data_IF_699138379799
#
_entry.id   IF_699138379799
#
_cell.length_a   1.000
_cell.length_b   1.000
_cell.length_c   1.000
_cell.angle_alpha   90.00
_cell.angle_beta   90.00
_cell.angle_gamma   90.00
#
_symmetry.space_group_name_H-M   'P 1'
#
loop_
_entity.id
_entity.type
_entity.pdbx_description
1 polymer ?
#
# COMPACT_ATOMS: atom_id res chain seq x y z
N UNK A 1 -5.53 -3.29 10.12
CA UNK A 1 -5.77 -2.23 8.78
C UNK A 1 -4.71 -2.68 7.50
N UNK A 2 -3.83 -3.36 7.22
CA UNK A 2 -2.94 -3.62 6.39
C UNK A 2 -3.22 -4.61 5.46
N UNK A 3 -3.11 -4.71 4.27
CA UNK A 3 -2.59 -6.19 3.44
C UNK A 3 -1.34 -6.16 3.40
N UNK A 4 -0.96 -7.72 3.93
CA UNK A 4 0.47 -7.74 4.12
C UNK A 4 0.64 -8.76 2.91
N UNK A 5 1.65 -8.64 1.37
CA UNK A 5 1.84 -9.20 0.75
C UNK A 5 3.23 -9.96 0.93
N UNK A 6 3.18 -11.51 0.28
CA UNK A 6 4.50 -12.17 0.67
C UNK A 6 5.05 -11.99 -0.16
N UNK A 7 7.00 -12.10 0.08
CA UNK A 7 7.68 -11.39 -0.33
C UNK A 7 8.08 -11.92 -1.57
N UNK A 8 8.10 -11.84 -2.54
CA UNK A 8 9.01 -11.89 -4.18
C UNK A 8 10.06 -11.90 -3.72
N UNK A 9 10.90 -12.65 -4.02
CA UNK A 9 12.46 -12.82 -4.54
C UNK A 9 12.60 -12.70 -5.77
N UNK A 10 12.02 -13.07 -6.68
CA UNK A 10 12.35 -13.34 -8.00
C UNK A 10 10.89 -12.80 -8.91
N UNK A 11 11.49 -12.45 -9.85
CA UNK A 11 10.03 -12.05 -10.68
C UNK A 11 9.10 -13.38 -11.33
N UNK A 12 9.72 -14.21 -10.85
CA UNK A 12 9.23 -15.84 -11.99
C UNK A 12 8.57 -16.52 -10.44
N UNK A 13 8.41 -15.92 -9.56
CA UNK A 13 7.96 -16.26 -8.24
C UNK A 13 6.55 -16.88 -8.08
N UNK A 14 5.82 -17.79 -7.91
CA UNK A 14 4.55 -17.93 -8.30
C UNK A 14 3.79 -16.75 -7.27
N UNK A 15 2.47 -16.29 -7.99
CA UNK A 15 1.80 -15.91 -7.30
C UNK A 15 0.97 -16.38 -5.88
N UNK A 16 1.64 -15.61 -4.89
CA UNK A 16 1.02 -15.90 -3.33
C UNK A 16 -0.19 -14.95 -2.57
N UNK A 17 -1.18 -15.37 -2.63
CA UNK A 17 -2.69 -14.59 -1.47
C UNK A 17 -2.14 -13.61 -0.58
N UNK A 18 -2.52 -12.64 -0.39
CA UNK A 18 -1.69 -12.10 0.74
C UNK A 18 -2.54 -12.14 1.96
N UNK A 19 -2.07 -11.56 3.11
CA UNK A 19 -3.15 -11.61 5.07
C UNK A 19 -3.41 -10.35 4.66
N UNK A 20 -4.85 -10.50 4.64
CA UNK A 20 -5.95 -8.90 5.61
C UNK A 20 -5.96 -9.24 6.76
N UNK A 21 -4.94 -7.91 7.28
CA UNK A 21 -4.93 -8.01 8.25
C UNK A 21 -5.76 -6.78 9.05
N UNK A 22 -6.40 -7.13 9.71
CA UNK A 22 -7.97 -6.33 10.35
C UNK A 22 -7.75 -5.89 12.18
N UNK A 23 -7.65 -4.84 12.28
CA UNK A 23 -8.01 -4.29 13.90
C UNK A 23 -9.37 -4.27 14.17
N UNK A 24 -9.81 -4.79 15.46
CA UNK A 24 -11.13 -4.61 15.78
C UNK A 24 -11.32 -4.78 17.42
N UNK A 25 -12.44 -3.92 18.28
CA UNK A 25 -12.47 -3.97 19.47
C UNK A 25 -12.30 -5.68 19.59
N UNK A 26 -12.43 -6.10 21.03
CA UNK A 26 -12.46 -7.54 21.40
C UNK A 26 -14.15 -7.97 20.98
N UNK A 27 -14.58 -7.29 21.22
CA UNK A 27 -16.75 -7.89 21.05
C UNK A 27 -16.66 -7.89 19.70
N UNK A 28 -15.76 -7.65 18.23
CA UNK A 28 -16.10 -7.75 17.59
C UNK A 28 -15.79 -9.00 16.84
N UNK A 29 -14.59 -8.99 17.64
CA UNK A 29 -13.42 -10.18 17.20
C UNK A 29 -14.35 -11.92 16.62
N UNK A 30 -14.88 -12.41 17.36
CA UNK A 30 -15.77 -13.27 16.97
C UNK A 30 -17.03 -13.64 15.51
N UNK A 31 -17.35 -12.41 15.45
CA UNK A 31 -17.71 -12.30 14.42
C UNK A 31 -17.54 -12.21 13.34
N UNK A 32 -16.37 -10.85 13.02
CA UNK A 32 -15.20 -11.23 11.95
C UNK A 32 -14.61 -12.61 11.52
N UNK A 33 -14.85 -13.33 13.19
CA UNK A 33 -14.22 -14.71 12.64
C UNK A 33 -15.23 -15.63 11.81
N UNK A 34 -16.25 -15.84 12.20
CA UNK A 34 -17.33 -16.32 11.82
C UNK A 34 -17.69 -15.28 10.12
N UNK A 35 -17.56 -14.10 10.09
CA UNK A 35 -17.76 -13.60 8.60
C UNK A 35 -16.23 -13.89 7.77
N UNK A 36 -15.64 -14.38 8.02
CA UNK A 36 -13.81 -14.37 7.39
C UNK A 36 -14.50 -14.83 5.97
N UNK A 37 -14.70 -15.77 5.50
CA UNK A 37 -14.87 -16.53 4.06
C UNK A 37 -15.70 -15.15 3.26
N UNK A 38 -16.84 -14.81 3.97
CA UNK A 38 -17.70 -13.65 2.86
C UNK A 38 -16.77 -12.57 2.94
N UNK A 39 -15.85 -12.03 3.58
CA UNK A 39 -15.49 -11.15 4.03
C UNK A 39 -14.10 -11.19 2.61
N UNK A 40 -13.54 -12.58 2.68
CA UNK A 40 -12.54 -12.97 1.53
C UNK A 40 -13.48 -12.76 0.23
N UNK A 41 -14.47 -13.39 0.00
CA UNK A 41 -14.81 -13.54 -1.03
C UNK A 41 -15.64 -11.86 -1.73
N UNK A 42 -15.77 -11.66 -0.41
CA UNK A 42 -16.22 -9.89 -1.19
C UNK A 42 -15.16 -8.84 -1.91
N UNK A 43 -13.97 -9.26 -0.78
CA UNK A 43 -12.41 -8.12 -1.14
C UNK A 43 -12.01 -9.26 -2.93
N UNK A 44 -11.92 -10.13 -2.89
CA UNK A 44 -11.57 -10.58 -4.09
C UNK A 44 -11.96 -10.44 -5.28
N UNK A 45 -13.75 -10.63 -4.83
CA UNK A 45 -14.80 -10.31 -6.12
C UNK A 45 -14.39 -8.73 -6.40
N UNK A 46 -14.47 -7.44 -5.16
CA UNK A 46 -14.27 -5.99 -5.56
C UNK A 46 -12.77 -6.18 -6.32
N UNK A 47 -11.93 -6.58 -5.79
CA UNK A 47 -10.44 -6.95 -6.16
C UNK A 47 -10.24 -7.83 -7.91
N UNK A 48 -11.17 -8.72 -8.22
CA UNK A 48 -11.21 -9.21 -9.56
C UNK A 48 -10.29 -10.29 -9.83
N UNK A 49 -9.64 -10.39 -8.37
CA UNK A 49 -8.38 -11.90 -8.55
C UNK A 49 -8.32 -12.50 -7.32
N UNK A 50 -8.20 -13.48 -7.21
CA UNK A 50 -7.82 -14.22 -5.64
C UNK A 50 -6.42 -13.80 -4.50
N UNK A 51 -6.76 -12.19 -4.63
CA UNK A 51 -5.75 -11.07 -3.64
C UNK A 51 -5.27 -11.54 -2.70
N UNK A 52 -6.37 -12.03 -1.67
CA UNK A 52 -6.54 -12.44 -0.02
C UNK A 52 -6.81 -13.90 0.12
N UNK A 53 -5.88 -14.66 0.66
CA UNK A 53 -5.81 -15.83 0.88
C UNK A 53 -6.65 -16.32 2.58
N UNK A 54 -6.38 -15.05 3.36
CA UNK A 54 -6.67 -15.59 4.79
C UNK A 54 -7.09 -13.69 5.79
N UNK A 55 -7.61 -13.96 6.75
CA UNK A 55 -7.68 -12.86 7.18
C UNK A 55 -6.90 -12.88 8.76
N UNK A 56 -6.19 -12.02 9.29
CA UNK A 56 -5.70 -12.18 10.66
C UNK A 56 -6.46 -11.10 11.31
N UNK A 57 -6.74 -11.16 12.46
CA UNK A 57 -7.54 -10.32 13.29
C UNK A 57 -6.15 -9.67 14.56
N UNK A 58 -6.62 -8.54 14.66
CA UNK A 58 -6.13 -7.71 15.79
C UNK A 58 -6.50 -6.75 16.67
N UNK A 59 -6.61 -7.76 18.12
CA UNK A 59 -7.43 -6.89 19.21
C UNK A 59 -6.52 -5.76 19.36
N UNK A 60 -6.99 -4.60 19.50
CA UNK A 60 -6.87 -2.94 19.82
C UNK A 60 -7.42 -2.27 19.93
N UNK A 61 -7.19 -1.26 20.80
CA UNK A 61 -8.29 0.05 21.11
C UNK A 61 -8.27 0.54 19.16
N UNK A 62 -9.40 0.45 18.71
CA UNK A 62 -9.75 1.11 17.31
C UNK A 62 -10.02 2.32 17.34
N UNK A 63 -9.08 3.56 17.22
CA UNK A 63 -9.62 4.95 17.57
C UNK A 63 -10.42 5.07 16.33
N UNK A 64 -11.69 5.96 16.37
CA UNK A 64 -12.72 5.84 15.76
C UNK A 64 -12.39 7.34 14.77
N UNK A 65 -11.12 7.88 14.65
CA UNK A 65 -10.57 8.75 14.33
C UNK A 65 -10.71 8.46 12.34
N UNK A 66 -10.96 9.70 12.21
CA UNK A 66 -10.93 10.17 10.78
C UNK A 66 -9.42 9.57 10.56
N UNK A 67 -8.99 8.14 9.17
CA UNK A 67 -7.67 8.31 9.50
C UNK A 67 -6.56 9.52 9.44
N UNK A 68 -5.44 9.34 9.86
CA UNK A 68 -4.52 10.84 10.09
C UNK A 68 -4.15 11.13 8.83
N UNK A 69 -4.22 12.29 8.61
CA UNK A 69 -4.18 12.60 7.27
C UNK A 69 -2.62 11.91 7.00
N UNK A 70 -2.11 11.55 5.74
CA UNK A 70 -0.79 10.88 5.26
C UNK A 70 0.48 12.38 5.31
N UNK A 71 0.98 12.08 6.19
CA UNK A 71 2.08 13.24 6.09
C UNK A 71 2.44 13.45 4.83
N UNK A 72 2.71 15.23 4.78
CA UNK A 72 2.80 15.77 3.06
C UNK A 72 4.29 15.38 2.53
N UNK A 73 4.09 14.86 1.89
CA UNK A 73 5.82 14.51 1.40
C UNK A 73 6.89 15.95 1.92
N UNK A 74 7.85 15.64 1.88
CA UNK A 74 8.86 16.69 2.35
C UNK A 74 9.19 17.38 0.80
N UNK A 75 9.64 18.94 0.85
CA UNK A 75 10.19 19.36 0.12
C UNK A 75 11.63 18.53 -0.23
N UNK A 76 12.07 18.34 -1.66
CA UNK A 76 12.97 17.94 -1.60
C UNK A 76 14.32 19.01 -1.12
N UNK A 77 15.55 18.41 -1.69
CA UNK A 77 17.05 19.18 -1.73
C UNK A 77 16.98 18.91 -2.97
N UNK A 78 18.37 20.19 -3.40
CA UNK A 78 18.75 20.17 -4.33
C UNK A 78 19.37 19.34 -5.06
N UNK A 79 20.50 18.28 -4.97
CA UNK A 79 20.78 17.29 -4.63
C UNK A 79 19.76 15.86 -5.09
N UNK A 80 18.61 15.41 -4.26
CA UNK A 80 17.72 15.36 -4.47
C UNK A 80 16.64 15.51 -6.04
N UNK A 81 16.13 16.87 -5.90
CA UNK A 81 15.87 17.48 -7.25
C UNK A 81 17.27 17.10 -8.52
N UNK A 82 18.30 17.32 -8.55
CA UNK A 82 19.27 16.99 -9.68
C UNK A 82 19.12 15.86 -9.67
N UNK A 83 18.89 14.67 -9.37
CA UNK A 83 19.35 13.53 -9.60
C UNK A 83 17.81 12.73 -9.60
N UNK A 84 16.81 13.55 -9.40
CA UNK A 84 15.80 13.31 -10.45
C UNK A 84 15.13 13.85 -11.81
N UNK A 85 15.79 14.93 -11.99
CA UNK A 85 15.98 15.19 -13.33
C UNK A 85 16.87 14.75 -13.90
N UNK A 86 18.12 14.36 -13.93
CA UNK A 86 19.15 13.40 -14.35
C UNK A 86 18.51 11.92 -14.97
N UNK A 87 17.75 11.54 -14.07
CA UNK A 87 16.75 10.34 -13.85
C UNK A 87 15.97 10.06 -15.08
N UNK A 88 14.94 10.85 -15.17
CA UNK A 88 14.13 11.35 -16.61
C UNK A 88 14.23 12.12 -17.28
N UNK A 89 15.41 12.86 -16.97
CA UNK A 89 15.92 13.46 -18.38
C UNK A 89 16.48 12.73 -19.56
N UNK A 90 16.20 11.24 -19.99
CA UNK A 90 16.26 10.92 -20.78
C UNK A 90 15.41 10.50 -21.77
N UNK A 91 14.07 10.65 -21.49
CA UNK A 91 12.57 10.78 -21.81
C UNK A 91 12.19 11.90 -22.43
N UNK A 92 11.94 11.02 -23.86
CA UNK A 92 11.63 12.11 -24.91
C UNK A 92 10.50 12.63 -24.77
N UNK A 93 9.60 11.66 -24.66
CA UNK A 93 8.09 12.05 -24.31
C UNK A 93 7.81 13.10 -22.42
N UNK A 94 7.43 14.70 -23.12
CA UNK A 94 7.06 15.57 -22.02
C UNK A 94 6.32 14.60 -21.14
N UNK A 95 5.32 14.48 -21.84
CA UNK A 95 3.92 14.45 -20.65
C UNK A 95 4.62 13.06 -19.38
N UNK A 96 4.91 12.14 -20.01
CA UNK A 96 5.68 11.12 -19.22
C UNK A 96 6.85 11.44 -18.07
N UNK A 97 7.52 12.53 -19.02
CA UNK A 97 8.61 13.02 -18.25
C UNK A 97 8.31 13.65 -17.24
N UNK A 98 7.29 14.58 -17.35
CA UNK A 98 6.21 15.19 -16.26
C UNK A 98 6.04 14.30 -15.03
N UNK A 99 5.38 13.62 -15.72
CA UNK A 99 4.57 12.76 -14.75
C UNK A 99 5.57 12.09 -13.99
N UNK A 100 6.47 11.15 -14.49
CA UNK A 100 7.52 10.40 -13.61
C UNK A 100 8.21 11.39 -12.54
N UNK A 101 8.58 12.71 -12.95
CA UNK A 101 9.12 13.85 -12.06
C UNK A 101 7.98 14.16 -10.81
N UNK A 102 7.16 14.60 -11.48
CA UNK A 102 5.71 14.08 -9.92
C UNK A 102 6.08 13.01 -9.32
N UNK A 103 5.78 11.93 -9.74
CA UNK A 103 5.90 10.84 -8.99
C UNK A 103 7.24 10.21 -8.16
N UNK A 104 8.61 10.92 -8.83
CA UNK A 104 9.54 10.48 -8.23
C UNK A 104 9.84 11.74 -6.95
N UNK A 105 9.37 12.85 -7.36
CA UNK A 105 9.24 13.26 -5.86
C UNK A 105 8.71 13.30 -5.03
N UNK A 106 7.36 12.97 -5.13
CA UNK A 106 6.79 12.45 -4.33
C UNK A 106 7.16 10.87 -3.26
N UNK A 107 7.29 9.98 -3.66
CA UNK A 107 8.49 8.78 -3.56
C UNK A 107 9.48 9.00 -2.61
N UNK A 108 10.40 10.42 -3.10
CA UNK A 108 12.04 11.03 -2.30
C UNK A 108 11.16 11.46 -0.84
N UNK A 109 10.71 12.12 -1.33
CA UNK A 109 9.75 13.31 -0.29
C UNK A 109 8.81 12.37 0.78
N UNK A 110 8.08 11.03 0.72
CA UNK A 110 7.93 10.01 1.51
C UNK A 110 8.73 9.22 2.61
N UNK A 111 9.78 9.11 1.77
CA UNK A 111 11.21 8.60 2.53
C UNK A 111 11.61 9.33 3.37
N UNK A 112 11.32 8.86 4.58
CA UNK A 112 11.96 9.23 6.30
C UNK A 112 13.51 8.94 6.21
N UNK A 113 13.98 9.81 6.53
CA UNK A 113 16.24 9.51 6.57
C UNK A 113 16.09 8.53 7.55
#
# INVERSE_FOLDING_TARGET
EKIQWPRRLHEDDPFEPAVLVIACEGMAALHLQHEAGEIINRVNSFLGFSAIGRIKIVQKPVLSGKARPKPAPRPLNDAEKAKLSRTVGKIEDDGLRASLERLGATILGQKRP
#
